data_IF_660748039966
#
_entry.id   IF_660748039966
#
_cell.length_a   1.000
_cell.length_b   1.000
_cell.length_c   1.000
_cell.angle_alpha   90.00
_cell.angle_beta   90.00
_cell.angle_gamma   90.00
#
_symmetry.space_group_name_H-M   'P 1'
#
loop_
_entity.id
_entity.type
_entity.pdbx_description
1 polymer ?
#
# COMPACT_ATOMS: atom_id res chain seq x y z
N UNK A 1 9.47 3.63 -26.05
CA UNK A 1 9.44 3.31 -24.66
C UNK A 1 8.49 3.98 -23.74
N UNK A 2 7.65 3.82 -23.04
CA UNK A 2 7.21 4.55 -21.70
C UNK A 2 8.41 4.66 -20.68
N UNK A 3 8.14 6.72 -20.89
CA UNK A 3 9.29 6.78 -20.13
C UNK A 3 8.64 6.87 -18.72
N UNK A 4 8.60 5.65 -17.48
CA UNK A 4 8.89 5.50 -16.19
C UNK A 4 9.38 6.36 -15.02
N UNK A 5 11.10 6.89 -15.68
CA UNK A 5 12.10 7.23 -15.22
C UNK A 5 11.18 8.89 -15.20
N UNK A 6 10.54 9.34 -15.95
CA UNK A 6 9.92 10.71 -15.70
C UNK A 6 8.43 10.96 -14.90
N UNK A 7 7.71 9.49 -15.14
CA UNK A 7 7.11 9.65 -14.10
C UNK A 7 7.29 9.24 -12.52
N UNK A 8 8.47 8.53 -12.61
CA UNK A 8 9.00 8.52 -11.06
C UNK A 8 9.72 9.87 -10.64
N UNK A 9 10.09 10.59 -11.42
CA UNK A 9 10.15 12.22 -10.50
C UNK A 9 9.50 13.14 -10.62
N UNK A 10 8.45 12.96 -10.65
CA UNK A 10 7.01 13.91 -10.82
C UNK A 10 6.92 12.98 -9.57
N UNK A 11 6.62 11.69 -9.50
CA UNK A 11 5.74 11.55 -8.32
C UNK A 11 6.53 11.73 -7.30
N UNK A 12 8.19 11.43 -6.95
CA UNK A 12 8.96 11.75 -5.53
C UNK A 12 9.16 13.57 -5.50
N UNK A 13 8.73 14.21 -6.98
CA UNK A 13 8.72 15.84 -6.32
C UNK A 13 6.60 16.18 -5.31
N UNK A 14 5.70 14.94 -5.89
CA UNK A 14 4.84 15.11 -5.45
C UNK A 14 5.03 14.94 -3.95
N UNK A 15 5.96 13.76 -3.67
CA UNK A 15 6.02 13.24 -2.05
C UNK A 15 6.90 14.26 -1.33
N UNK A 16 8.06 14.88 -1.63
CA UNK A 16 8.65 15.99 -1.23
C UNK A 16 7.66 16.81 -1.18
N UNK A 17 6.57 17.44 -1.74
CA UNK A 17 6.06 18.21 -1.00
C UNK A 17 4.74 18.50 -0.43
N UNK A 18 4.01 16.44 -0.13
CA UNK A 18 3.26 16.03 0.36
C UNK A 18 4.11 16.22 1.59
N UNK A 19 5.07 15.33 1.88
CA UNK A 19 6.26 15.65 3.45
C UNK A 19 5.82 17.04 3.97
N UNK A 20 6.60 18.17 3.56
CA UNK A 20 6.51 19.07 4.05
C UNK A 20 4.98 19.49 4.68
N UNK A 21 4.05 19.18 4.38
CA UNK A 21 2.92 19.61 4.74
C UNK A 21 2.58 18.78 5.61
N UNK A 22 3.04 17.37 6.25
CA UNK A 22 2.39 16.25 6.94
C UNK A 22 3.13 15.96 8.27
N UNK A 23 4.80 16.26 7.68
CA UNK A 23 5.20 16.04 8.88
C UNK A 23 5.22 16.99 10.04
N UNK A 24 4.57 17.68 9.85
CA UNK A 24 4.44 19.30 10.75
C UNK A 24 2.90 18.78 11.81
N UNK A 25 2.61 17.99 11.49
CA UNK A 25 0.96 17.43 12.04
C UNK A 25 1.79 16.51 12.94
N UNK A 26 2.67 15.46 12.73
CA UNK A 26 2.97 14.49 12.95
C UNK A 26 3.18 14.58 14.93
N UNK A 27 2.63 14.03 16.17
CA UNK A 27 2.64 14.08 17.15
C UNK A 27 2.47 15.75 17.59
N UNK A 28 1.68 16.05 17.15
CA UNK A 28 1.44 17.56 17.64
C UNK A 28 -0.11 17.47 17.61
N UNK A 29 -1.32 18.04 18.55
CA UNK A 29 -2.55 18.18 18.63
C UNK A 29 -3.53 18.09 17.17
N UNK A 30 -3.88 17.50 16.83
CA UNK A 30 -3.97 17.22 15.18
C UNK A 30 -6.08 17.09 16.29
N UNK A 31 -6.84 17.55 15.10
CA UNK A 31 -8.38 17.02 15.44
C UNK A 31 -8.25 16.07 14.10
N UNK A 32 -8.90 14.91 14.48
CA UNK A 32 -9.60 14.10 13.04
C UNK A 32 -10.81 14.42 13.42
N UNK A 33 -11.15 14.28 12.02
CA UNK A 33 -12.78 13.93 11.73
C UNK A 33 -12.87 12.62 11.46
N UNK A 34 -14.64 12.13 11.73
CA UNK A 34 -15.04 10.74 11.09
C UNK A 34 -15.77 10.63 9.79
N UNK A 35 -14.73 10.13 9.44
CA UNK A 35 -15.80 9.82 7.54
C UNK A 35 -17.19 9.30 7.66
N UNK A 36 -17.73 9.00 6.60
CA UNK A 36 -19.32 8.36 6.50
C UNK A 36 -18.89 6.58 7.01
N UNK A 37 -17.78 6.88 6.73
CA UNK A 37 -17.36 4.87 6.88
C UNK A 37 -16.58 4.76 8.12
N UNK A 38 -16.64 5.72 9.31
CA UNK A 38 -16.34 5.37 10.25
C UNK A 38 -14.63 5.72 10.73
N UNK A 39 -14.05 5.54 9.31
CA UNK A 39 -12.78 5.98 9.36
C UNK A 39 -12.05 7.37 9.51
N UNK A 40 -10.96 7.61 10.12
CA UNK A 40 -10.94 8.88 10.78
C UNK A 40 -10.04 9.44 9.47
N UNK A 41 -10.01 11.12 9.56
CA UNK A 41 -9.38 12.17 8.59
C UNK A 41 -8.68 12.83 9.05
N UNK A 42 -8.11 13.75 8.89
CA UNK A 42 -6.93 14.84 9.19
C UNK A 42 -7.02 16.20 8.52
N UNK A 43 -6.81 17.13 9.04
CA UNK A 43 -6.75 18.57 7.90
C UNK A 43 -5.23 18.12 7.00
N UNK A 44 -4.23 17.30 7.28
CA UNK A 44 -2.80 16.50 7.13
C UNK A 44 -3.61 15.96 5.77
N UNK A 45 -4.13 14.91 6.15
CA UNK A 45 -4.67 14.31 5.19
C UNK A 45 -4.97 15.12 3.76
N UNK A 46 -6.21 16.08 3.85
CA UNK A 46 -6.78 16.80 3.06
C UNK A 46 -5.79 17.39 2.04
N UNK A 47 -4.99 18.45 3.24
CA UNK A 47 -4.00 19.09 2.57
C UNK A 47 -3.05 18.61 1.72
N UNK A 48 -2.55 17.24 2.15
CA UNK A 48 -1.28 16.31 0.87
C UNK A 48 -1.77 16.02 -0.15
N UNK A 49 -3.24 15.36 -0.04
CA UNK A 49 -3.83 15.18 -1.42
C UNK A 49 -3.64 16.25 -2.06
N UNK A 50 -4.76 17.32 -1.33
CA UNK A 50 -4.36 18.73 -2.74
C UNK A 50 -3.35 18.85 -3.13
N UNK A 51 -1.99 19.43 -2.69
CA UNK A 51 -0.56 19.51 -2.58
C UNK A 51 -0.01 18.44 -3.51
N UNK A 52 -0.39 16.86 -3.44
CA UNK A 52 -0.45 15.89 -4.59
C UNK A 52 -0.33 16.08 -6.09
N UNK A 53 -2.13 16.83 -6.35
CA UNK A 53 -2.38 16.43 -7.19
C UNK A 53 -2.39 17.92 -7.84
N UNK A 54 -2.30 19.36 -7.25
CA UNK A 54 -1.85 20.30 -7.88
C UNK A 54 -0.85 19.92 -8.81
N UNK A 55 0.24 18.71 -8.08
CA UNK A 55 1.89 19.23 -8.92
C UNK A 55 1.07 18.06 -10.20
N UNK A 56 0.64 16.92 -9.81
CA UNK A 56 0.09 16.07 -10.49
C UNK A 56 -0.62 16.47 -11.93
N UNK A 57 -1.17 17.28 -11.73
CA UNK A 57 -2.13 18.36 -12.54
C UNK A 57 -1.28 18.66 -13.65
N UNK A 58 -0.34 19.32 -13.16
CA UNK A 58 0.57 20.35 -13.59
C UNK A 58 1.90 19.65 -14.37
N UNK A 59 2.03 18.77 -14.11
CA UNK A 59 3.26 17.96 -14.73
C UNK A 59 2.56 16.79 -15.76
N UNK A 60 1.22 16.47 -15.79
CA UNK A 60 0.49 14.96 -16.27
C UNK A 60 -0.87 15.52 -16.79
N UNK A 61 -0.94 16.68 -17.53
CA UNK A 61 -2.55 17.25 -17.16
C UNK A 61 -3.44 16.58 -17.85
N UNK A 62 -3.02 15.40 -18.72
CA UNK A 62 -4.15 14.46 -19.41
C UNK A 62 -3.74 13.10 -18.65
N UNK A 63 -3.68 13.41 -17.58
CA UNK A 63 -3.65 12.03 -16.74
C UNK A 63 -4.87 12.00 -15.78
N UNK A 64 -5.32 10.79 -15.25
CA UNK A 64 -6.36 10.80 -14.37
C UNK A 64 -5.93 10.29 -13.20
N UNK A 65 -6.80 10.92 -12.12
CA UNK A 65 -6.22 10.91 -10.67
C UNK A 65 -7.23 10.48 -9.59
N UNK A 66 -7.21 9.06 -8.94
CA UNK A 66 -7.84 8.51 -7.98
C UNK A 66 -7.21 9.09 -6.64
N UNK A 67 -7.75 10.10 -5.83
CA UNK A 67 -7.96 10.15 -4.37
C UNK A 67 -8.47 9.29 -3.33
N UNK A 68 -8.43 8.66 -2.16
CA UNK A 68 -9.16 9.09 -1.02
C UNK A 68 -9.89 10.09 -0.65
N UNK A 69 -9.16 11.44 -0.35
CA UNK A 69 -10.31 12.73 -0.07
C UNK A 69 -10.97 13.51 -0.97
N UNK A 70 -10.09 13.65 -2.26
CA UNK A 70 -11.04 14.38 -2.91
C UNK A 70 -11.49 12.75 -4.57
N UNK A 71 -11.79 12.00 -4.37
CA UNK A 71 -12.49 11.32 -5.34
C UNK A 71 -11.63 11.08 -6.51
N UNK A 72 -12.35 11.42 -7.43
CA UNK A 72 -11.45 10.85 -8.64
C UNK A 72 -11.94 11.75 -9.93
N UNK A 73 -10.89 11.99 -10.85
CA UNK A 73 -10.71 12.76 -12.31
C UNK A 73 -10.22 12.50 -13.22
N UNK A 74 -11.20 12.62 -14.28
CA UNK A 74 -11.04 12.10 -15.43
C UNK A 74 -10.44 10.57 -15.72
N UNK A 75 -11.32 9.58 -15.12
CA UNK A 75 -11.52 8.31 -14.93
C UNK A 75 -11.07 7.21 -16.62
N UNK A 76 -11.29 8.39 -17.42
CA UNK A 76 -11.25 7.71 -19.07
C UNK A 76 -10.07 7.64 -19.41
N UNK A 77 -9.10 8.41 -19.01
CA UNK A 77 -7.50 8.20 -19.01
C UNK A 77 -6.63 6.71 -19.13
N UNK A 78 -6.38 6.46 -19.85
CA UNK A 78 -5.34 5.47 -20.19
C UNK A 78 -4.35 5.32 -18.63
N UNK A 79 -3.40 6.58 -18.46
CA UNK A 79 -2.66 6.76 -17.72
C UNK A 79 -3.30 7.47 -16.36
N UNK A 80 -3.51 7.22 -14.84
CA UNK A 80 -4.64 7.11 -13.40
C UNK A 80 -3.55 7.25 -12.61
N UNK A 81 -3.40 8.19 -12.08
CA UNK A 81 -2.70 8.37 -10.52
C UNK A 81 -3.22 7.95 -9.73
N UNK A 82 -3.01 7.15 -8.60
CA UNK A 82 -3.91 7.05 -7.27
C UNK A 82 -2.81 7.09 -6.44
N UNK A 83 -3.76 8.06 -5.30
CA UNK A 83 -2.95 8.77 -4.31
C UNK A 83 -3.91 8.06 -2.71
N UNK A 84 -2.87 7.83 -1.96
CA UNK A 84 -3.11 7.98 -0.29
C UNK A 84 -2.33 8.48 0.16
N UNK A 85 -2.56 10.11 0.67
CA UNK A 85 -2.08 10.67 1.40
C UNK A 85 -1.53 10.39 2.68
N UNK A 86 -2.04 9.40 3.42
CA UNK A 86 -1.68 8.95 4.95
C UNK A 86 -1.97 7.30 4.89
N UNK A 87 -1.95 6.51 4.64
CA UNK A 87 -2.25 5.19 4.48
C UNK A 87 -1.68 4.99 5.80
N UNK A 88 -2.81 4.65 7.11
CA UNK A 88 -2.34 4.63 8.16
C UNK A 88 -2.80 5.53 8.52
N UNK A 89 -3.69 6.15 8.82
CA UNK A 89 -4.05 7.53 9.62
C UNK A 89 -4.76 7.43 11.45
N UNK A 90 -5.12 5.86 11.48
CA UNK A 90 -4.70 5.52 13.00
C UNK A 90 -3.46 5.54 13.59
N UNK A 91 -2.78 4.85 12.78
CA UNK A 91 -0.87 4.89 13.56
C UNK A 91 -0.63 6.47 12.96
N UNK A 92 -0.65 7.54 12.47
CA UNK A 92 -0.52 8.90 12.69
C UNK A 92 -1.10 9.38 13.62
N UNK A 93 -2.45 9.45 14.19
CA UNK A 93 -2.80 10.37 14.80
C UNK A 93 -2.65 9.66 16.23
N UNK A 94 -2.16 8.45 16.45
CA UNK A 94 -1.76 7.82 17.79
C UNK A 94 -0.21 7.43 17.72
N UNK A 95 0.11 9.05 16.63
CA UNK A 95 2.31 9.13 16.89
C UNK A 95 2.89 7.67 16.55
N UNK A 96 2.11 6.97 15.96
CA UNK A 96 3.17 5.71 15.41
C UNK A 96 3.93 6.19 13.99
N UNK A 97 4.84 6.22 13.58
CA UNK A 97 5.65 6.14 12.62
C UNK A 97 5.09 4.73 11.72
N UNK A 98 4.08 4.55 11.30
CA UNK A 98 3.62 3.17 10.72
C UNK A 98 2.41 3.44 9.52
N UNK A 99 2.85 4.29 8.98
CA UNK A 99 1.94 5.05 8.23
C UNK A 99 2.95 5.13 6.89
N UNK A 100 2.42 5.51 5.34
CA UNK A 100 2.98 6.22 4.81
C UNK A 100 2.09 6.97 3.60
N UNK A 101 2.92 7.72 2.58
CA UNK A 101 2.24 8.46 1.78
C UNK A 101 2.35 7.53 0.45
N UNK A 102 0.93 7.05 -0.24
CA UNK A 102 0.92 5.81 -1.27
C UNK A 102 1.10 6.46 -2.91
N UNK A 103 1.74 6.63 -3.47
CA UNK A 103 1.46 6.84 -4.80
C UNK A 103 1.82 5.93 -5.66
N UNK A 104 0.62 5.61 -7.00
CA UNK A 104 0.53 4.78 -7.77
C UNK A 104 0.38 5.31 -9.21
N UNK A 105 1.12 4.73 -10.37
CA UNK A 105 0.48 5.06 -11.66
C UNK A 105 -0.26 3.96 -12.32
N UNK A 106 -1.26 4.11 -12.54
CA UNK A 106 -1.95 2.93 -13.52
C UNK A 106 -1.47 3.16 -15.24
N UNK A 107 -1.47 1.93 -15.88
CA UNK A 107 -1.42 1.92 -17.29
C UNK A 107 -2.56 0.78 -17.68
N UNK A 108 -3.68 1.81 -18.11
CA UNK A 108 -5.11 0.74 -18.35
C UNK A 108 -5.82 0.05 -17.41
N UNK A 109 -5.78 0.81 -16.33
CA UNK A 109 -6.30 -0.06 -14.95
C UNK A 109 -5.33 -1.18 -14.37
N UNK A 110 -4.01 -1.12 -14.77
CA UNK A 110 -3.25 -2.10 -14.14
C UNK A 110 -1.67 -1.25 -13.25
N UNK A 111 -1.22 -1.41 -12.22
CA UNK A 111 -0.43 -0.52 -11.32
C UNK A 111 1.07 -1.27 -12.21
N UNK A 112 1.39 -0.14 -12.16
CA UNK A 112 2.90 0.48 -13.64
C UNK A 112 4.20 1.07 -12.69
N UNK A 113 3.96 1.97 -11.80
CA UNK A 113 4.67 2.36 -10.73
C UNK A 113 3.65 2.50 -9.60
N UNK A 114 5.21 2.70 -8.54
CA UNK A 114 4.17 2.20 -7.09
C UNK A 114 5.10 2.99 -6.54
N UNK A 115 5.14 3.85 -5.12
CA UNK A 115 6.01 4.51 -4.03
C UNK A 115 5.22 4.22 -3.04
N UNK A 116 5.79 3.80 -1.98
CA UNK A 116 5.25 3.78 -0.39
C UNK A 116 6.51 4.96 0.21
N UNK A 117 6.00 6.11 1.00
CA UNK A 117 7.06 6.87 1.02
C UNK A 117 6.77 7.36 3.15
N UNK A 118 7.38 6.93 3.61
CA UNK A 118 7.33 6.55 5.09
C UNK A 118 8.38 8.18 5.58
N UNK A 119 7.74 9.25 5.84
CA UNK A 119 8.67 10.25 5.90
C UNK A 119 9.37 11.10 7.08
N UNK A 120 9.08 10.14 8.78
CA UNK A 120 9.51 10.77 9.83
C UNK A 120 10.75 9.64 9.86
N UNK A 121 10.55 8.59 9.01
CA UNK A 121 11.90 7.33 9.03
C UNK A 121 12.96 7.41 7.98
N UNK A 122 12.15 8.13 6.90
CA UNK A 122 12.72 8.76 5.29
C UNK A 122 13.38 7.95 4.92
N UNK A 123 12.21 6.67 4.75
CA UNK A 123 12.08 4.94 4.32
C UNK A 123 10.81 5.65 3.44
N UNK A 124 11.61 5.00 1.73
CA UNK A 124 10.60 4.80 0.38
C UNK A 124 11.01 3.58 -0.11
N UNK A 125 10.26 2.60 -0.58
CA UNK A 125 10.17 2.20 -1.20
C UNK A 125 9.59 2.07 -2.71
N UNK A 126 10.24 1.80 -3.70
CA UNK A 126 10.23 1.97 -5.04
C UNK A 126 9.90 1.01 -5.88
N UNK A 127 8.50 0.68 -6.53
CA UNK A 127 8.47 -0.46 -7.29
C UNK A 127 8.29 -0.16 -9.14
N UNK A 128 8.63 -0.60 -10.06
CA UNK A 128 8.37 -0.37 -11.46
C UNK A 128 8.23 -1.82 -12.11
N UNK A 129 6.94 -1.83 -12.72
CA UNK A 129 6.77 -3.36 -13.48
C UNK A 129 7.75 -3.31 -14.41
N UNK A 130 8.18 -5.07 -14.50
CA UNK A 130 9.15 -5.35 -14.78
C UNK A 130 10.17 -5.28 -14.36
N UNK A 131 11.03 -4.33 -13.43
CA UNK A 131 11.72 -4.15 -12.86
C UNK A 131 12.30 -4.51 -11.09
N UNK A 132 13.36 -5.21 -10.79
CA UNK A 132 13.51 -4.86 -9.37
C UNK A 132 13.39 -3.65 -8.14
N UNK A 133 12.13 -3.56 -7.52
CA UNK A 133 12.04 -2.97 -6.78
C UNK A 133 13.74 -2.25 -5.87
N UNK A 134 13.32 -0.55 -5.30
CA UNK A 134 14.56 0.09 -4.54
C UNK A 134 14.19 0.49 -3.51
N UNK A 135 14.95 0.09 -2.44
CA UNK A 135 14.56 0.69 -1.48
C UNK A 135 16.03 1.90 -0.61
N UNK A 136 15.31 2.78 0.09
CA UNK A 136 16.11 4.29 -0.04
C UNK A 136 15.89 4.01 1.89
N UNK A 137 17.11 4.15 2.66
CA UNK A 137 16.84 4.29 3.94
C UNK A 137 17.81 4.52 4.56
N UNK A 138 18.02 5.32 5.92
CA UNK A 138 19.10 5.45 6.66
C UNK A 138 19.68 4.12 7.77
N UNK A 139 18.81 3.49 7.59
CA UNK A 139 19.29 2.25 8.80
C UNK A 139 19.29 0.63 7.91
N UNK A 140 19.55 1.53 6.73
CA UNK A 140 19.63 0.08 5.84
C UNK A 140 18.95 -0.97 5.46
N UNK A 141 19.05 -1.56 4.79
CA UNK A 141 18.22 -2.87 4.82
C UNK A 141 18.49 -3.29 2.71
N UNK A 142 17.74 -4.18 2.25
CA UNK A 142 17.74 -4.63 1.20
C UNK A 142 16.57 -5.36 0.93
N UNK A 143 16.09 -4.92 -1.03
CA UNK A 143 14.86 -5.50 -0.95
C UNK A 143 15.29 -7.31 -1.44
N UNK A 144 14.18 -7.49 -1.21
CA UNK A 144 14.16 -9.00 -1.68
C UNK A 144 13.33 -9.57 -0.58
N UNK A 145 12.23 -10.35 -0.93
CA UNK A 145 11.70 -11.27 0.00
C UNK A 145 12.44 -11.98 0.01
N UNK A 146 11.93 -13.36 1.28
CA UNK A 146 12.57 -14.54 1.74
C UNK A 146 11.62 -15.69 0.98
N UNK A 147 12.87 -16.57 1.26
CA UNK A 147 11.81 -17.63 1.15
C UNK A 147 11.04 -18.35 2.85
N UNK A 148 9.83 -18.84 2.30
CA UNK A 148 9.15 -19.34 3.66
C UNK A 148 8.48 -20.98 2.95
N UNK A 149 9.05 -21.82 3.77
CA UNK A 149 8.78 -23.11 2.99
C UNK A 149 7.56 -23.73 3.67
N UNK A 150 6.83 -23.28 4.83
CA UNK A 150 5.37 -23.75 5.89
C UNK A 150 5.09 -22.17 6.57
N UNK A 151 3.96 -22.47 6.45
CA UNK A 151 3.08 -21.20 8.16
C UNK A 151 3.79 -21.39 9.21
N UNK A 152 3.97 -23.10 9.28
CA UNK A 152 3.94 -22.77 10.97
C UNK A 152 5.41 -21.91 11.26
N UNK A 153 6.18 -21.80 10.30
CA UNK A 153 7.13 -20.87 10.54
C UNK A 153 7.00 -19.35 9.98
N UNK A 154 6.44 -18.84 9.80
CA UNK A 154 5.86 -17.68 9.22
C UNK A 154 5.40 -16.67 9.81
N UNK A 155 6.18 -15.39 9.71
CA UNK A 155 5.22 -14.12 10.35
C UNK A 155 4.37 -13.78 9.62
N UNK A 156 3.32 -13.43 10.18
CA UNK A 156 2.25 -13.08 9.33
C UNK A 156 1.90 -11.36 9.99
N UNK A 157 1.07 -10.25 9.19
CA UNK A 157 0.76 -9.09 9.66
C UNK A 157 -0.87 -8.98 8.69
N UNK A 158 -0.97 -8.10 9.47
CA UNK A 158 -2.77 -7.24 9.01
C UNK A 158 -3.06 -6.11 10.38
N UNK A 159 -3.82 -5.23 9.66
CA UNK A 159 -3.64 -3.79 9.78
C UNK A 159 -4.62 -4.03 11.23
N UNK A 160 -5.78 -4.73 11.00
CA UNK A 160 -6.59 -5.20 12.28
C UNK A 160 -7.40 -6.45 12.27
N UNK A 161 -7.33 -7.06 13.35
CA UNK A 161 -8.42 -8.03 13.28
C UNK A 161 -10.25 -8.17 12.88
N UNK A 162 -10.41 -6.99 13.13
CA UNK A 162 -11.50 -5.88 12.66
C UNK A 162 -11.89 -6.06 11.23
N UNK A 163 -11.37 -5.57 10.44
CA UNK A 163 -11.28 -5.68 9.12
C UNK A 163 -11.10 -6.60 8.61
N UNK A 164 -10.38 -7.77 8.90
CA UNK A 164 -11.05 -9.33 8.56
C UNK A 164 -12.75 -9.94 9.29
N UNK A 165 -13.02 -9.85 10.34
CA UNK A 165 -14.07 -10.00 10.56
C UNK A 165 -15.70 -9.00 9.69
N UNK A 166 -14.90 -7.83 8.74
CA UNK A 166 -15.93 -7.83 7.67
C UNK A 166 -16.13 -8.17 6.69
N UNK A 167 -15.53 -9.47 6.47
CA UNK A 167 -15.05 -10.20 5.68
C UNK A 167 -16.07 -11.69 5.47
N UNK A 168 -16.71 -11.71 4.68
CA UNK A 168 -17.95 -12.94 4.47
C UNK A 168 -16.86 -14.42 4.45
N UNK A 169 -15.64 -14.50 4.67
CA UNK A 169 -14.90 -15.39 4.37
C UNK A 169 -14.43 -15.39 6.03
N UNK A 170 -14.90 -16.37 7.03
CA UNK A 170 -14.00 -16.57 8.65
C UNK A 170 -13.18 -16.77 8.70
N UNK A 171 -12.44 -18.16 7.54
CA UNK A 171 -11.54 -18.80 7.75
C UNK A 171 -10.18 -18.10 7.81
N UNK A 172 -9.94 -16.79 7.46
CA UNK A 172 -8.60 -16.43 7.61
C UNK A 172 -8.50 -16.61 9.67
N UNK A 173 -9.48 -16.87 10.42
CA UNK A 173 -8.65 -17.22 11.53
C UNK A 173 -8.20 -18.44 11.90
N UNK A 174 -8.82 -19.29 10.82
CA UNK A 174 -8.23 -20.97 10.62
C UNK A 174 -6.47 -20.48 9.95
N UNK A 175 -6.08 -19.78 8.87
CA UNK A 175 -4.84 -19.41 8.80
C UNK A 175 -4.28 -19.00 9.54
N UNK A 176 -4.61 -17.35 10.72
CA UNK A 176 -3.94 -17.24 11.73
C UNK A 176 -3.27 -18.62 12.73
N UNK A 177 -4.19 -19.46 12.91
CA UNK A 177 -3.69 -20.79 14.07
C UNK A 177 -2.78 -21.11 12.89
N UNK A 178 -2.32 -21.24 11.58
CA UNK A 178 -1.53 -22.16 10.81
C UNK A 178 0.16 -21.13 11.05
N UNK A 179 -0.17 -19.81 11.32
CA UNK A 179 0.95 -18.76 11.19
C UNK A 179 1.88 -18.93 12.30
N UNK A 180 3.37 -18.53 12.48
CA UNK A 180 4.28 -18.29 13.34
C UNK A 180 3.64 -17.87 14.70
N UNK A 181 3.80 -16.47 14.30
CA UNK A 181 3.03 -15.14 14.82
C UNK A 181 2.43 -14.40 13.78
N UNK A 182 1.13 -13.92 14.55
CA UNK A 182 0.73 -12.59 13.71
C UNK A 182 1.03 -11.50 14.53
N UNK A 183 1.47 -10.25 13.81
CA UNK A 183 1.41 -8.82 14.16
C UNK A 183 0.03 -8.08 13.11
N UNK A 184 -0.44 -7.16 14.45
CA UNK A 184 -1.25 -6.28 14.24
C UNK A 184 -0.88 -4.55 14.23
N UNK A 185 -1.42 -3.91 13.04
CA UNK A 185 -1.20 -2.80 12.48
C UNK A 185 0.01 -2.64 11.73
N UNK A 186 0.39 -1.89 11.25
CA UNK A 186 1.46 -1.58 10.35
C UNK A 186 1.29 -0.96 8.72
N UNK A 187 0.03 -0.94 8.92
CA UNK A 187 -0.94 -0.56 7.34
C UNK A 187 0.55 -0.69 6.21
N UNK A 188 0.52 -0.07 5.18
CA UNK A 188 1.06 0.09 3.91
C UNK A 188 2.71 0.08 4.58
N UNK A 189 3.11 -0.43 5.93
CA UNK A 189 4.69 0.20 5.80
C UNK A 189 5.00 -1.69 6.44
N UNK A 190 3.55 -2.45 7.13
CA UNK A 190 4.08 -3.53 6.76
C UNK A 190 4.54 -4.20 5.80
N UNK A 191 3.58 -3.86 4.41
CA UNK A 191 4.03 -4.19 3.15
C UNK A 191 5.40 -4.15 2.61
N UNK A 192 6.24 -3.01 2.84
CA UNK A 192 7.45 -2.28 3.05
C UNK A 192 8.36 -3.53 4.03
N UNK A 193 8.09 -3.88 4.72
CA UNK A 193 8.63 -5.03 5.45
C UNK A 193 8.68 -6.31 4.79
N UNK A 194 7.38 -6.83 4.15
CA UNK A 194 7.22 -8.00 3.43
C UNK A 194 8.50 -7.56 2.30
N UNK A 195 8.74 -6.70 1.38
CA UNK A 195 9.21 -6.42 0.42
C UNK A 195 10.43 -6.79 0.95
N UNK A 196 10.93 -6.73 2.31
CA UNK A 196 12.50 -6.55 2.93
C UNK A 196 12.74 -7.68 3.43
N UNK A 197 11.87 -9.15 3.10
CA UNK A 197 12.18 -9.96 3.76
C UNK A 197 11.62 -10.49 5.38
N UNK A 198 11.25 -9.34 5.89
CA UNK A 198 10.66 -9.09 7.08
C UNK A 198 9.40 -9.76 8.00
N UNK A 199 8.25 -10.34 6.70
CA UNK A 199 7.48 -10.79 7.13
C UNK A 199 7.29 -11.18 5.99
N UNK A 200 6.53 -12.32 5.99
CA UNK A 200 6.30 -13.46 4.98
C UNK A 200 4.70 -14.05 4.26
N UNK A 201 3.82 -13.02 5.31
CA UNK A 201 2.53 -12.97 4.50
C UNK A 201 1.84 -11.33 5.05
N UNK A 202 1.00 -11.05 4.41
CA UNK A 202 0.07 -9.91 5.18
C UNK A 202 -1.58 -10.50 4.11
N UNK A 203 -2.57 -10.91 5.24
CA UNK A 203 -3.80 -10.93 4.84
C UNK A 203 -5.00 -9.34 5.30
N UNK A 204 -5.59 -8.68 4.13
CA UNK A 204 -5.81 -7.60 4.18
C UNK A 204 -7.81 -8.19 3.92
N UNK A 205 -8.51 -7.02 5.14
CA UNK A 205 -9.79 -7.20 3.37
C UNK A 205 -10.66 -5.54 3.87
N UNK A 206 -11.45 -5.25 2.90
CA UNK A 206 -11.63 -3.79 2.87
C UNK A 206 -11.04 -2.51 2.19
N UNK A 207 -9.87 -3.03 1.80
CA UNK A 207 -9.05 -2.49 1.18
C UNK A 207 -9.85 -1.88 -0.53
N UNK A 208 -9.51 -0.51 -0.48
CA UNK A 208 -9.76 0.43 -2.10
C UNK A 208 -8.61 0.33 -2.25
N UNK A 209 -8.63 0.59 -3.83
CA UNK A 209 -7.55 1.23 -4.88
C UNK A 209 -6.44 1.94 -4.09
N UNK A 210 -6.29 3.10 -3.66
CA UNK A 210 -5.41 3.49 -2.92
C UNK A 210 -4.74 2.93 -1.97
N UNK A 211 -5.17 1.90 -1.27
CA UNK A 211 -4.49 1.04 0.11
C UNK A 211 -3.40 0.22 -0.73
N UNK A 212 -3.61 -0.37 -2.21
CA UNK A 212 -2.99 -1.41 -2.47
C UNK A 212 -2.25 -1.43 -4.00
N UNK A 213 -2.88 -0.21 -4.62
CA UNK A 213 -2.06 0.36 -5.95
C UNK A 213 -0.55 0.07 -5.94
N UNK A 214 -0.05 1.17 -4.66
CA UNK A 214 1.21 1.34 -4.62
C UNK A 214 1.75 -0.10 -4.65
N UNK A 215 1.02 -0.91 -3.57
CA UNK A 215 2.24 -1.88 -3.19
C UNK A 215 2.22 -2.96 -4.72
N UNK A 216 1.60 -3.50 -5.52
CA UNK A 216 1.72 -4.37 -6.58
C UNK A 216 3.05 -4.30 -7.48
N UNK A 217 3.12 -3.12 -7.84
CA UNK A 217 4.57 -2.97 -8.22
C UNK A 217 5.81 -3.51 -7.38
N UNK A 218 5.75 -2.58 -6.11
CA UNK A 218 7.05 -3.01 -4.80
C UNK A 218 6.78 -4.71 -4.18
N UNK A 219 5.89 -5.04 -4.52
CA UNK A 219 5.99 -6.22 -3.99
C UNK A 219 6.37 -7.65 -4.85
N UNK A 220 5.99 -7.15 -6.31
CA UNK A 220 6.21 -8.04 -7.36
C UNK A 220 8.07 -7.69 -7.85
N UNK A 221 8.45 -6.95 -7.42
CA UNK A 221 9.72 -6.45 -7.85
C UNK A 221 10.59 -6.34 -7.02
N UNK A 222 10.32 -6.59 -5.36
CA UNK A 222 10.87 -7.16 -4.53
C UNK A 222 10.61 -8.79 -4.44
N UNK A 223 10.29 -9.52 -5.71
CA UNK A 223 10.09 -11.01 -5.64
C UNK A 223 8.81 -11.60 -5.29
N UNK A 224 8.39 -11.27 -4.27
CA UNK A 224 6.41 -11.35 -3.82
C UNK A 224 5.73 -11.92 -4.50
N UNK A 225 4.40 -11.72 -4.24
CA UNK A 225 3.16 -12.32 -4.92
C UNK A 225 2.64 -11.68 -4.11
N UNK A 226 1.39 -10.61 -4.86
CA UNK A 226 0.29 -9.73 -4.35
C UNK A 226 -1.32 -9.99 -5.20
N UNK A 227 -2.24 -10.19 -4.26
CA UNK A 227 -3.28 -10.95 -5.00
C UNK A 227 -4.42 -10.53 -4.52
N UNK A 228 -5.85 -10.79 -5.06
CA UNK A 228 -7.00 -11.19 -3.69
C UNK A 228 -7.05 -12.46 -3.34
N UNK A 229 -7.89 -12.81 -2.25
CA UNK A 229 -7.86 -14.08 -1.62
C UNK A 229 -8.07 -15.32 -2.53
N UNK A 230 -8.67 -15.10 -3.95
CA UNK A 230 -9.12 -16.20 -4.94
C UNK A 230 -7.81 -16.56 -5.76
N UNK A 231 -6.52 -15.12 -5.31
CA UNK A 231 -5.09 -15.38 -6.47
C UNK A 231 -5.11 -14.88 -7.68
N UNK A 232 -6.27 -13.90 -7.84
CA UNK A 232 -6.42 -13.19 -9.05
C UNK A 232 -6.10 -11.62 -8.89
N UNK A 233 -5.02 -11.14 -9.65
CA UNK A 233 -4.57 -10.41 -9.76
C UNK A 233 -4.94 -9.10 -9.60
N UNK A 234 -4.29 -7.90 -8.42
CA UNK A 234 -5.48 -6.78 -8.37
C UNK A 234 -5.50 -5.78 -9.68
N UNK A 235 -6.40 -5.10 -10.14
CA UNK A 235 -6.42 -4.05 -10.88
C UNK A 235 -7.64 -3.30 -10.61
N UNK A 236 -7.53 -2.53 -11.14
CA UNK A 236 -8.91 -1.43 -11.48
C UNK A 236 -10.24 -2.42 -11.63
N UNK A 237 -10.52 -3.07 -12.51
CA UNK A 237 -11.41 -3.49 -13.06
C UNK A 237 -11.41 -4.94 -12.12
N UNK A 238 -10.53 -5.27 -11.34
CA UNK A 238 -10.72 -6.60 -10.18
C UNK A 238 -10.48 -5.34 -9.05
N UNK A 239 -11.44 -5.25 -8.35
CA UNK A 239 -10.90 -4.92 -6.90
C UNK A 239 -12.10 -5.45 -5.83
N UNK A 240 -11.99 -6.66 -5.51
CA UNK A 240 -13.03 -7.22 -4.43
C UNK A 240 -12.46 -7.04 -3.36
N UNK A 241 -11.60 -5.83 -2.81
CA UNK A 241 -11.36 -5.58 -1.32
C UNK A 241 -10.71 -6.90 -0.73
N UNK A 242 -10.19 -7.51 -1.29
CA UNK A 242 -9.53 -8.63 -0.32
C UNK A 242 -7.59 -8.69 -0.82
N UNK A 243 -7.26 -8.26 -0.36
CA UNK A 243 -5.48 -8.22 -0.38
C UNK A 243 -4.83 -9.59 0.30
N UNK A 244 -4.50 -10.17 -0.51
CA UNK A 244 -2.90 -10.87 0.14
C UNK A 244 -1.55 -11.27 -0.38
N UNK A 245 -0.61 -10.36 0.02
CA UNK A 245 0.39 -10.40 -0.41
C UNK A 245 1.39 -11.67 0.22
N UNK A 246 2.14 -12.00 -0.22
CA UNK A 246 3.41 -13.28 0.05
C UNK A 246 4.48 -12.57 -0.49
N UNK A 247 5.47 -13.25 0.41
CA UNK A 247 7.41 -13.15 0.73
C UNK A 247 7.76 -14.35 -0.23
N UNK A 248 7.03 -15.62 -0.33
CA UNK A 248 7.27 -16.91 -1.02
C UNK A 248 6.08 -16.93 -1.61
N UNK A 249 6.46 -16.58 -3.13
CA UNK A 249 5.08 -17.47 -4.27
C UNK A 249 4.64 -18.55 -3.79
N UNK A 250 5.38 -19.66 -3.44
CA UNK A 250 5.26 -21.13 -3.20
C UNK A 250 4.10 -21.19 -2.43
N UNK A 251 4.00 -20.32 -1.71
CA UNK A 251 2.85 -20.43 -0.03
C UNK A 251 1.28 -20.05 -0.68
N UNK A 252 1.25 -19.71 -1.66
CA UNK A 252 0.08 -19.00 -2.60
C UNK A 252 -1.02 -19.86 -2.41
N UNK A 253 -1.02 -21.65 -3.02
CA UNK A 253 -2.13 -22.24 -2.94
C UNK A 253 -2.58 -22.66 -1.82
N UNK A 254 -1.45 -22.82 -1.04
CA UNK A 254 -1.65 -23.54 0.45
C UNK A 254 -2.15 -22.38 0.92
N UNK A 255 -1.88 -20.92 1.44
CA UNK A 255 -3.13 -19.79 1.74
C UNK A 255 -3.96 -19.78 1.03
N UNK A 256 -4.27 -19.68 -0.15
CA UNK A 256 -5.66 -19.98 -0.86
C UNK A 256 -6.79 -20.77 -0.39
N UNK A 257 -5.95 -22.36 -0.36
CA UNK A 257 -6.80 -23.00 -0.18
C UNK A 257 -7.52 -23.17 1.34
N UNK A 258 -6.70 -22.51 2.20
CA UNK A 258 -7.23 -22.48 3.31
C UNK A 258 -8.30 -21.35 3.61
N UNK A 259 -7.77 -20.20 3.19
CA UNK A 259 -9.05 -18.92 2.71
C UNK A 259 -10.21 -19.60 2.32
N UNK A 260 -10.17 -20.54 1.53
CA UNK A 260 -11.68 -20.46 0.20
C UNK A 260 -12.59 -22.36 0.68
N UNK A 261 -11.38 -22.82 1.48
CA UNK A 261 -12.24 -24.47 1.76
C UNK A 261 -11.79 -24.76 3.29
#
# INVERSE_FOLDING_TARGET
MKNFNSYLQIAEHALQEAQKVICPYFRHSIHADDKYDESPVTKADREAEQTIRQILKQETPDFGIIGEEYGSDNINSKFQWVIDPIDGTRAFITGRPLFGILIALLYEGNPVLGIIDQPILKERWIGLEGYESQFISEFGGHIGTRKCIDLSIAEGSCTAPEILDHSPNIRWKSLCKKIKRMSWGGDCYAYGLLALGQIDLIIEYGNKIWDWAALVPIIKGAGGSITDWNGNSLSLQNNNKSVLALGDPGLKQDVIKILNF
#
